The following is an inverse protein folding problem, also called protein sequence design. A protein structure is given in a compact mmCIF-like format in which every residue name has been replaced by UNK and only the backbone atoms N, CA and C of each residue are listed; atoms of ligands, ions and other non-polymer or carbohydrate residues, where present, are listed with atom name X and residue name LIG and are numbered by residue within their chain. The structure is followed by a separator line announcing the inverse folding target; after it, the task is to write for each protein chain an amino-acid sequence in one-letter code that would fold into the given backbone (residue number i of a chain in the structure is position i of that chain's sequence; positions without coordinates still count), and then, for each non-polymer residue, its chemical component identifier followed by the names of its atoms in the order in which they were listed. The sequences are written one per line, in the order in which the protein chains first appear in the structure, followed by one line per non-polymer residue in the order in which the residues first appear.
data_IF_275107769740
#
_entry.id   IF_275107769740
#
_cell.length_a   1.000
_cell.length_b   1.000
_cell.length_c   1.000
_cell.angle_alpha   90.00
_cell.angle_beta   90.00
_cell.angle_gamma   90.00
#
_symmetry.space_group_name_H-M   'P 1'
#
loop_
_entity.id
_entity.type
_entity.pdbx_description
1 polymer ?
#
# COMPACT_ATOMS: atom_id res chain seq x y z
N UNK A 1 13.12 -20.72 88.60
CA UNK A 1 12.48 -22.06 87.09
C UNK A 1 10.99 -21.23 87.21
N UNK A 2 10.50 -21.10 86.44
CA UNK A 2 9.13 -20.42 86.31
C UNK A 2 8.48 -21.71 85.28
N UNK A 3 7.39 -22.18 85.68
CA UNK A 3 7.24 -22.94 84.40
C UNK A 3 5.38 -22.39 84.07
N UNK A 4 5.14 -22.08 82.68
CA UNK A 4 4.00 -22.22 81.80
C UNK A 4 2.90 -21.71 82.02
N UNK A 5 2.36 -20.82 81.82
CA UNK A 5 0.82 -20.33 81.67
C UNK A 5 0.41 -20.93 80.74
N UNK A 6 -0.55 -21.87 79.97
CA UNK A 6 -1.55 -22.20 78.84
C UNK A 6 -2.20 -20.90 78.62
N UNK A 7 -2.14 -20.39 77.41
CA UNK A 7 -3.37 -19.78 76.71
C UNK A 7 -3.56 -20.72 75.41
N UNK A 8 -4.93 -20.68 75.75
CA UNK A 8 -5.91 -20.97 74.33
C UNK A 8 -6.03 -20.42 73.42
N UNK A 9 -5.50 -20.43 72.12
CA UNK A 9 -5.44 -19.57 71.06
C UNK A 9 -7.21 -19.95 70.29
N UNK A 10 -8.23 -19.30 70.23
CA UNK A 10 -9.28 -19.54 69.29
C UNK A 10 -8.69 -19.06 68.04
N UNK A 11 -8.40 -19.59 67.00
CA UNK A 11 -8.28 -19.37 65.25
C UNK A 11 -9.87 -19.15 64.91
N UNK A 12 -10.13 -17.74 64.58
CA UNK A 12 -11.20 -17.42 63.37
C UNK A 12 -10.55 -17.75 61.98
N UNK A 13 -10.76 -18.83 61.50
CA UNK A 13 -11.10 -18.94 60.37
C UNK A 13 -11.75 -17.98 59.41
N UNK A 14 -11.20 -16.58 59.12
CA UNK A 14 -12.30 -16.32 57.45
C UNK A 14 -12.05 -16.53 56.58
N UNK A 15 -12.68 -17.79 56.08
CA UNK A 15 -12.68 -17.60 55.01
C UNK A 15 -13.20 -16.95 53.88
N UNK A 16 -11.91 -16.47 53.15
CA UNK A 16 -11.92 -15.69 51.98
C UNK A 16 -12.64 -15.88 51.27
N UNK A 17 -13.95 -15.59 50.90
CA UNK A 17 -14.90 -16.22 49.84
C UNK A 17 -14.15 -15.55 48.59
N UNK A 18 -13.44 -16.74 48.13
CA UNK A 18 -13.23 -16.80 46.21
C UNK A 18 -14.31 -15.92 45.44
N UNK A 19 -13.75 -14.86 45.40
CA UNK A 19 -14.85 -14.28 44.45
C UNK A 19 -14.65 -14.94 43.19
N UNK A 20 -15.88 -15.87 42.72
CA UNK A 20 -16.60 -16.01 41.43
C UNK A 20 -16.04 -15.34 40.64
N UNK A 21 -14.81 -16.28 40.22
CA UNK A 21 -14.04 -16.01 38.59
C UNK A 21 -15.23 -16.27 38.03
N UNK A 22 -16.64 -15.01 37.29
CA UNK A 22 -16.93 -15.28 36.43
C UNK A 22 -15.86 -16.00 35.01
N UNK A 23 -16.64 -16.86 34.68
CA UNK A 23 -15.97 -17.51 33.31
C UNK A 23 -16.00 -16.29 32.31
N UNK A 24 -15.22 -15.79 32.37
CA UNK A 24 -15.03 -14.69 31.04
C UNK A 24 -15.04 -15.43 30.06
N UNK A 25 -15.59 -15.00 28.93
CA UNK A 25 -15.34 -15.36 27.69
C UNK A 25 -14.29 -15.34 27.24
N UNK A 26 -13.46 -15.76 26.59
CA UNK A 26 -11.87 -15.44 26.11
C UNK A 26 -12.02 -14.36 24.56
N UNK A 27 -11.17 -13.30 25.11
CA UNK A 27 -11.32 -12.14 23.77
C UNK A 27 -11.12 -12.80 22.21
N UNK A 28 -12.03 -12.34 21.80
CA UNK A 28 -11.52 -12.90 20.34
C UNK A 28 -11.85 -11.28 19.83
N UNK A 29 -11.07 -11.43 18.48
CA UNK A 29 -10.49 -10.78 17.50
C UNK A 29 -11.12 -11.26 15.84
N UNK A 30 -11.81 -10.06 15.23
CA UNK A 30 -12.61 -10.63 14.18
C UNK A 30 -11.95 -9.65 12.93
N UNK A 31 -11.72 -10.29 11.46
CA UNK A 31 -11.63 -9.39 10.70
C UNK A 31 -12.29 -9.32 9.46
N UNK A 32 -12.74 -9.07 8.89
CA UNK A 32 -14.24 -8.77 7.80
C UNK A 32 -13.59 -7.74 6.59
N UNK A 33 -13.08 -8.13 5.70
CA UNK A 33 -13.33 -9.53 4.69
C UNK A 33 -11.51 -10.10 5.43
N UNK A 34 -11.63 -11.20 5.66
CA UNK A 34 -9.96 -12.00 6.25
C UNK A 34 -9.05 -12.43 5.07
N UNK A 35 -10.02 -12.52 3.76
CA UNK A 35 -9.09 -12.38 2.20
C UNK A 35 -9.35 -11.27 1.22
N UNK A 36 -9.02 -10.53 0.89
CA UNK A 36 -8.65 -9.23 0.22
C UNK A 36 -7.96 -9.08 -0.40
N UNK A 37 -8.06 -8.04 -1.74
CA UNK A 37 -7.26 -7.50 -2.78
C UNK A 37 -6.51 -6.22 -1.35
N UNK A 38 -4.60 -6.18 -1.49
CA UNK A 38 -4.27 -5.22 -0.76
C UNK A 38 -4.42 -4.00 -0.54
N UNK A 39 -5.65 -3.27 -2.01
CA UNK A 39 -6.25 -1.96 -1.65
C UNK A 39 -7.56 -1.86 -1.22
N UNK A 40 -8.18 -2.98 -0.87
CA UNK A 40 -9.36 -2.69 -0.28
C UNK A 40 -9.39 -2.79 1.47
N UNK A 41 -10.65 -1.73 2.45
CA UNK A 41 -10.90 -1.91 3.18
C UNK A 41 -10.62 -3.35 4.24
N UNK A 42 -10.30 -3.22 5.31
CA UNK A 42 -10.83 -4.20 6.01
C UNK A 42 -11.27 -3.77 7.69
N UNK A 43 -12.28 -4.42 8.20
CA UNK A 43 -12.50 -4.03 9.15
C UNK A 43 -12.00 -4.83 10.64
N UNK A 44 -11.75 -4.36 11.52
CA UNK A 44 -10.99 -4.92 13.10
C UNK A 44 -11.83 -4.97 14.17
N UNK A 45 -12.92 -5.90 14.84
CA UNK A 45 -13.54 -6.08 15.78
C UNK A 45 -12.42 -6.65 17.16
N UNK A 46 -12.72 -6.22 17.95
CA UNK A 46 -12.39 -7.25 18.92
C UNK A 46 -13.75 -7.45 20.08
N UNK A 47 -13.62 -8.61 21.23
CA UNK A 47 -14.75 -8.51 21.71
C UNK A 47 -14.46 -9.72 22.81
N UNK A 48 -15.51 -9.29 23.63
CA UNK A 48 -14.91 -10.47 25.45
C UNK A 48 -14.13 -9.33 25.71
N UNK A 49 -13.24 -8.59 25.48
CA UNK A 49 -12.65 -8.01 26.69
C UNK A 49 -12.95 -7.27 27.90
N UNK A 50 -12.53 -7.12 29.25
CA UNK A 50 -12.75 -6.86 30.70
C UNK A 50 -13.22 -5.59 29.84
N UNK A 51 -14.16 -4.26 30.52
CA UNK A 51 -14.35 -3.61 29.96
C UNK A 51 -13.61 -2.17 30.74
N UNK A 52 -13.59 -0.99 30.22
CA UNK A 52 -12.63 0.05 30.47
C UNK A 52 -11.22 -0.66 30.46
N UNK A 53 -10.67 -1.39 29.80
CA UNK A 53 -9.51 -2.18 29.90
C UNK A 53 -8.66 -1.82 28.50
N UNK A 54 -7.17 -0.87 28.94
CA UNK A 54 -6.38 -0.93 28.18
C UNK A 54 -6.03 -2.15 27.08
N UNK A 55 -5.71 -2.17 25.83
CA UNK A 55 -5.81 -2.79 25.08
C UNK A 55 -4.86 -2.12 24.08
N UNK A 56 -3.62 -3.15 23.38
CA UNK A 56 -3.18 -2.95 22.03
C UNK A 56 -3.87 -3.89 21.14
N UNK A 57 -4.06 -3.12 19.81
CA UNK A 57 -4.13 -3.67 18.42
C UNK A 57 -3.00 -3.73 17.84
N UNK A 58 -2.43 -5.31 16.90
CA UNK A 58 -0.61 -4.82 16.67
C UNK A 58 -1.47 -5.90 15.41
N UNK A 59 -0.98 -5.17 14.45
CA UNK A 59 -0.43 -6.08 12.77
C UNK A 59 0.93 -6.29 12.94
N UNK A 60 1.09 -7.78 12.40
CA UNK A 60 2.62 -8.30 11.79
C UNK A 60 2.68 -8.82 10.89
N UNK A 61 3.92 -8.32 9.89
CA UNK A 61 3.80 -8.93 8.46
C UNK A 61 5.41 -9.48 8.57
N UNK A 62 5.79 -10.37 7.94
CA UNK A 62 7.16 -11.36 7.62
C UNK A 62 6.95 -10.68 6.23
N UNK A 63 7.86 -10.14 5.52
CA UNK A 63 8.12 -9.09 4.42
C UNK A 63 8.89 -10.96 3.10
N UNK A 64 8.56 -10.88 2.03
CA UNK A 64 9.46 -11.91 1.06
C UNK A 64 10.87 -11.24 0.99
N UNK A 65 10.90 -10.64 1.44
CA UNK A 65 12.59 -9.94 2.17
C UNK A 65 13.03 -10.34 2.99
N UNK A 66 12.40 -11.37 4.24
CA UNK A 66 13.32 -12.16 5.56
C UNK A 66 12.64 -10.32 6.57
N UNK A 67 12.53 -9.63 6.75
CA UNK A 67 12.13 -8.44 7.42
C UNK A 67 10.59 -8.21 8.10
N UNK A 68 10.49 -8.29 9.67
CA UNK A 68 8.99 -8.14 10.05
C UNK A 68 8.76 -6.54 10.35
N UNK A 69 7.78 -6.33 10.23
CA UNK A 69 7.02 -4.93 9.98
C UNK A 69 5.86 -5.37 10.87
N UNK A 70 5.42 -3.88 11.47
CA UNK A 70 4.22 -4.13 12.46
C UNK A 70 3.88 -2.40 12.20
N UNK A 71 2.63 -2.54 12.70
CA UNK A 71 1.85 -0.91 13.12
C UNK A 71 1.08 -1.59 14.42
N UNK A 72 0.92 -0.99 15.25
CA UNK A 72 0.17 -1.02 16.61
C UNK A 72 -0.67 0.00 17.00
N UNK A 73 -2.05 -0.14 17.04
CA UNK A 73 -2.44 1.20 18.15
C UNK A 73 -3.21 1.12 19.35
N UNK A 74 -2.75 1.75 20.20
CA UNK A 74 -3.29 1.75 21.69
C UNK A 74 -5.05 1.54 21.66
N UNK A 75 -6.00 1.10 22.43
CA UNK A 75 -7.59 1.48 22.57
C UNK A 75 -7.71 1.38 24.24
N UNK A 76 -8.69 1.41 24.40
CA UNK A 76 -9.46 1.13 25.59
C UNK A 76 -10.80 0.91 24.94
N UNK A 77 -11.49 -0.64 26.18
CA UNK A 77 -12.73 -1.03 25.48
C UNK A 77 -13.53 -0.20 26.20
N UNK A 78 -14.97 -0.62 25.36
CA UNK A 78 -15.78 0.44 25.80
C UNK A 78 -16.92 -0.65 27.00
N UNK A 79 -17.96 -0.33 27.34
CA UNK A 79 -18.58 -0.49 28.47
C UNK A 79 -19.51 -2.02 28.38
N UNK A 80 -19.18 -2.52 26.64
CA UNK A 80 -19.37 -3.90 26.56
C UNK A 80 -17.93 -4.92 26.66
N UNK A 81 -17.10 -4.33 26.42
CA UNK A 81 -15.97 -5.42 26.33
C UNK A 81 -15.45 -5.17 24.84
N UNK A 82 -15.40 -3.92 23.99
CA UNK A 82 -15.89 -3.87 22.81
C UNK A 82 -14.70 -3.21 21.89
N UNK A 83 -13.53 -3.57 21.08
CA UNK A 83 -12.58 -2.39 20.28
C UNK A 83 -13.15 -2.35 18.74
N UNK A 84 -13.52 -1.52 18.51
CA UNK A 84 -13.93 -1.54 16.90
C UNK A 84 -12.78 -0.33 16.12
N UNK A 85 -11.68 -0.99 15.99
CA UNK A 85 -10.71 0.14 15.16
C UNK A 85 -11.28 0.92 14.15
N UNK A 86 -12.22 0.63 13.34
CA UNK A 86 -12.72 1.11 12.64
C UNK A 86 -13.48 2.74 13.02
N UNK A 87 -13.72 2.62 14.20
CA UNK A 87 -14.65 3.67 15.08
C UNK A 87 -13.90 4.25 16.18
N UNK A 88 -12.96 3.29 16.86
CA UNK A 88 -12.68 4.39 18.43
C UNK A 88 -11.52 4.75 17.54
N UNK A 89 -10.67 5.13 18.28
CA UNK A 89 -9.50 6.38 18.79
C UNK A 89 -8.34 5.69 19.35
N UNK A 90 -7.59 5.26 18.46
CA UNK A 90 -6.01 4.96 18.85
C UNK A 90 -5.67 5.89 19.58
N UNK A 91 -5.06 5.88 20.45
CA UNK A 91 -4.58 6.96 21.63
C UNK A 91 -2.91 7.26 21.25
N UNK A 92 -2.45 6.54 20.68
CA UNK A 92 -0.81 6.15 20.84
C UNK A 92 -0.32 5.19 20.11
N UNK A 93 0.86 4.78 19.99
CA UNK A 93 1.37 3.67 18.78
C UNK A 93 2.03 4.42 17.62
N UNK A 94 1.99 3.25 16.43
CA UNK A 94 2.18 3.98 15.31
C UNK A 94 1.53 4.78 14.36
N UNK A 95 -0.27 5.12 15.12
CA UNK A 95 -0.72 6.21 14.55
C UNK A 95 -1.79 6.70 15.74
N UNK A 96 -2.50 7.36 15.86
CA UNK A 96 -3.22 8.19 16.75
C UNK A 96 -4.44 8.85 15.64
N UNK A 97 -5.49 8.59 16.48
CA UNK A 97 -6.89 8.65 16.11
C UNK A 97 -7.91 7.92 15.38
N UNK A 98 -9.23 8.18 14.72
CA UNK A 98 -9.89 7.01 13.57
C UNK A 98 -9.39 6.84 12.71
N UNK A 99 -8.29 5.94 12.50
CA UNK A 99 -7.80 5.15 11.30
C UNK A 99 -8.04 3.95 11.07
N UNK A 100 -9.06 3.86 10.30
CA UNK A 100 -9.43 2.26 10.16
C UNK A 100 -8.46 1.24 9.52
N UNK A 101 -7.49 2.11 8.90
CA UNK A 101 -6.49 0.98 7.87
C UNK A 101 -5.09 1.71 8.69
N UNK A 102 -4.72 2.02 10.19
CA UNK A 102 -3.92 2.45 10.44
C UNK A 102 -3.00 1.25 10.55
N UNK A 103 -3.48 0.22 10.93
CA UNK A 103 -2.56 -0.98 10.99
C UNK A 103 -1.97 -2.09 9.37
N UNK A 104 -1.86 -0.59 8.91
CA UNK A 104 -1.30 -1.90 7.79
C UNK A 104 -0.28 0.11 6.79
N UNK A 105 -1.24 1.32 7.41
CA UNK A 105 -0.26 2.03 6.11
C UNK A 105 0.91 2.45 7.08
N UNK A 106 1.18 2.30 8.74
CA UNK A 106 1.57 2.48 9.98
C UNK A 106 2.66 1.86 9.74
N UNK A 107 2.72 0.88 8.95
CA UNK A 107 4.11 -0.33 9.60
C UNK A 107 4.97 0.35 9.19
N UNK A 108 6.17 -0.14 10.46
CA UNK A 108 7.60 0.16 10.50
C UNK A 108 7.94 -0.90 10.68
N UNK A 109 9.08 -1.01 10.57
CA UNK A 109 10.39 -2.43 10.78
C UNK A 109 9.98 -2.48 12.59
N UNK A 110 10.26 -3.71 12.75
CA UNK A 110 10.71 -3.77 14.27
C UNK A 110 11.63 -3.40 14.34
N UNK A 111 11.63 -3.19 16.04
CA UNK A 111 12.78 -2.92 16.96
C UNK A 111 14.24 -3.94 16.94
N UNK A 112 15.20 -2.86 16.53
CA UNK A 112 16.64 -3.67 15.95
C UNK A 112 16.60 -4.18 14.81
N UNK A 113 15.62 -3.83 13.39
CA UNK A 113 16.06 -3.92 12.40
C UNK A 113 16.96 -3.00 11.37
N UNK A 114 17.35 -3.07 10.64
CA UNK A 114 18.33 -2.56 9.78
C UNK A 114 17.32 -0.95 8.86
N UNK A 115 18.45 -0.07 9.50
CA UNK A 115 18.21 1.13 8.78
C UNK A 115 17.95 1.55 7.50
N UNK A 116 16.86 2.16 7.03
CA UNK A 116 16.35 2.54 5.18
C UNK A 116 15.84 0.92 4.89
N UNK A 117 15.29 0.25 5.19
CA UNK A 117 14.71 -0.66 4.80
C UNK A 117 13.01 -0.63 4.20
N UNK A 118 12.81 -0.83 3.07
CA UNK A 118 11.47 -0.21 2.71
C UNK A 118 10.49 -1.69 1.82
N UNK A 119 9.37 -1.45 2.18
CA UNK A 119 8.42 -2.85 1.93
C UNK A 119 8.33 -2.63 0.61
N UNK A 120 8.46 -4.13 -0.01
CA UNK A 120 8.13 -4.27 -1.17
C UNK A 120 7.83 -5.43 -1.25
N UNK A 121 6.80 -5.70 -2.18
CA UNK A 121 6.40 -7.13 -2.33
C UNK A 121 6.99 -8.06 -3.64
N UNK A 122 7.28 -9.30 -3.58
CA UNK A 122 8.43 -9.51 -4.51
C UNK A 122 7.73 -11.17 -5.65
N UNK A 123 6.82 -11.49 -4.43
CA UNK A 123 6.39 -12.63 -5.15
C UNK A 123 4.52 -12.51 -5.10
N UNK A 124 3.63 -11.91 -6.01
CA UNK A 124 2.35 -11.86 -6.79
C UNK A 124 1.63 -13.37 -5.82
N UNK A 125 2.18 -14.34 -6.45
CA UNK A 125 1.10 -15.89 -6.50
C UNK A 125 0.99 -16.11 -4.98
N UNK A 126 1.62 -15.22 -4.30
CA UNK A 126 1.63 -15.38 -2.67
C UNK A 126 0.78 -14.18 -1.94
N UNK A 127 0.08 -14.23 -0.80
CA UNK A 127 -0.66 -13.25 -0.21
C UNK A 127 0.70 -12.70 0.50
N UNK A 128 0.30 -11.20 1.04
CA UNK A 128 0.88 -10.50 2.19
C UNK A 128 0.15 -11.04 3.39
N UNK A 129 0.61 -12.08 4.04
CA UNK A 129 0.14 -12.40 5.48
C UNK A 129 0.02 -11.32 6.55
N UNK A 130 -0.71 -10.76 6.75
CA UNK A 130 -0.45 -9.92 8.28
C UNK A 130 -1.52 -11.08 9.35
N UNK A 131 -0.60 -10.66 10.48
CA UNK A 131 -1.30 -11.46 11.92
C UNK A 131 -2.05 -10.03 12.74
N UNK A 132 -3.36 -10.21 12.75
CA UNK A 132 -3.84 -9.37 13.94
C UNK A 132 -3.93 -9.58 14.90
N UNK A 133 -3.13 -9.47 15.99
CA UNK A 133 -3.34 -9.99 17.17
C UNK A 133 -3.53 -8.60 18.27
N UNK A 134 -4.62 -9.15 19.28
CA UNK A 134 -4.51 -8.06 20.97
C UNK A 134 -3.92 -8.59 21.74
N UNK A 135 -3.68 -7.42 22.48
CA UNK A 135 -2.64 -7.27 23.63
C UNK A 135 -3.34 -6.87 24.83
N UNK A 136 -2.85 -7.10 26.11
CA UNK A 136 -3.05 -6.53 27.42
C UNK A 136 -2.46 -5.44 27.55
N UNK A 137 -2.91 -4.21 28.11
CA UNK A 137 -2.29 -2.95 28.20
C UNK A 137 -1.47 -2.00 26.81
N UNK A 138 -1.26 -1.08 27.19
CA UNK A 138 -0.50 -0.26 26.43
C UNK A 138 1.27 -0.47 26.58
N UNK A 139 1.80 -0.56 27.31
CA UNK A 139 3.07 -0.88 27.54
C UNK A 139 3.19 -2.62 27.59
N UNK A 140 4.59 -3.04 27.85
CA UNK A 140 5.21 -4.44 27.40
C UNK A 140 4.39 -5.57 26.66
N UNK A 141 3.58 -5.50 25.54
CA UNK A 141 2.58 -5.76 25.01
C UNK A 141 3.60 -6.33 23.62
N UNK A 142 4.63 -6.59 23.86
CA UNK A 142 5.77 -7.08 23.13
C UNK A 142 6.39 -8.72 23.78
N UNK A 143 6.21 -8.47 24.76
CA UNK A 143 6.83 -9.96 25.46
C UNK A 143 5.91 -10.69 25.83
N UNK A 144 4.32 -10.07 25.79
CA UNK A 144 3.67 -11.18 26.51
C UNK A 144 2.59 -12.16 25.20
N UNK A 145 2.28 -13.03 25.64
CA UNK A 145 1.53 -13.96 24.51
C UNK A 145 -0.29 -12.96 24.19
N UNK A 146 -0.39 -12.59 23.12
CA UNK A 146 -1.23 -11.78 22.71
C UNK A 146 -2.52 -13.09 23.11
N UNK A 147 -3.86 -12.41 23.97
CA UNK A 147 -4.75 -12.25 24.32
C UNK A 147 -6.24 -12.84 23.21
N UNK A 148 -5.61 -13.15 21.83
CA UNK A 148 -6.43 -13.29 20.61
C UNK A 148 -5.71 -12.99 19.66
N UNK A 149 -5.61 -13.64 18.20
CA UNK A 149 -5.01 -13.31 16.98
C UNK A 149 -5.41 -13.83 16.03
N UNK A 150 -5.74 -13.47 14.99
CA UNK A 150 -6.23 -13.78 13.40
C UNK A 150 -5.09 -13.42 12.27
N UNK A 151 -4.87 -14.60 11.37
CA UNK A 151 -3.93 -14.37 10.61
C UNK A 151 -4.99 -13.93 8.90
N UNK A 152 -4.85 -12.41 8.49
CA UNK A 152 -5.21 -12.64 7.50
C UNK A 152 -4.21 -12.20 6.24
N UNK A 153 -5.10 -12.50 5.30
CA UNK A 153 -4.78 -12.20 3.52
C UNK A 153 -4.62 -11.58 2.91
N UNK A 154 -4.23 -10.71 2.39
CA UNK A 154 -4.01 -9.18 1.39
C UNK A 154 -3.24 -9.58 0.09
N UNK A 155 -3.82 -10.13 -1.08
CA UNK A 155 -4.01 -10.25 -2.10
C UNK A 155 -2.93 -9.19 -3.18
N UNK A 156 -2.33 -9.21 -4.18
CA UNK A 156 -1.85 -7.98 -4.89
C UNK A 156 -2.31 -8.39 -6.20
N UNK A 157 -2.80 -9.54 -6.78
CA UNK A 157 -3.67 -10.47 -7.82
C UNK A 157 -4.66 -11.43 -7.33
N UNK A 158 -5.63 -10.66 -7.92
CA UNK A 158 -7.50 -11.44 -7.77
C UNK A 158 -7.21 -12.50 -8.46
N UNK A 159 -8.33 -13.63 -7.97
CA UNK A 159 -8.72 -14.78 -8.26
C UNK A 159 -8.95 -14.88 -9.78
N UNK A 160 -7.86 -15.31 -10.69
CA UNK A 160 -8.44 -15.50 -11.95
C UNK A 160 -7.47 -14.98 -13.08
N UNK A 161 -6.75 -13.98 -12.44
CA UNK A 161 -5.95 -13.31 -13.53
C UNK A 161 -4.58 -14.13 -13.63
N UNK A 162 -4.30 -14.38 -14.71
CA UNK A 162 -3.00 -14.57 -15.28
C UNK A 162 -1.53 -14.10 -15.31
N UNK A 163 -0.06 -14.27 -14.69
CA UNK A 163 0.91 -14.33 -14.90
C UNK A 163 1.18 -14.40 -15.80
N UNK A 164 1.85 -13.72 -16.78
CA UNK A 164 2.37 -14.68 -18.24
C UNK A 164 3.78 -14.35 -18.38
N UNK A 165 4.47 -14.99 -18.72
CA UNK A 165 5.90 -14.21 -18.94
C UNK A 165 5.83 -14.38 -20.17
N UNK A 166 6.76 -12.88 -20.48
CA UNK A 166 6.62 -12.80 -22.32
C UNK A 166 8.35 -12.15 -22.27
N UNK A 167 8.82 -13.73 -22.72
CA UNK A 167 10.31 -13.64 -23.00
C UNK A 167 11.01 -12.34 -23.21
N UNK A 168 11.73 -12.11 -22.96
CA UNK A 168 12.92 -10.41 -23.20
C UNK A 168 11.80 -9.60 -22.90
N UNK A 169 10.42 -8.95 -22.92
CA UNK A 169 9.91 -8.03 -23.31
C UNK A 169 9.16 -7.40 -21.58
N UNK A 170 9.15 -8.55 -20.50
CA UNK A 170 8.45 -7.93 -18.92
C UNK A 170 7.51 -9.11 -18.89
N UNK A 171 6.47 -9.25 -17.95
CA UNK A 171 5.18 -9.73 -17.52
C UNK A 171 3.65 -8.90 -17.74
N UNK A 172 2.98 -9.64 -18.51
CA UNK A 172 2.08 -9.33 -18.49
C UNK A 172 0.83 -10.27 -17.79
N UNK A 173 0.18 -9.40 -17.48
CA UNK A 173 -1.24 -9.89 -16.04
C UNK A 173 -2.25 -9.44 -16.76
N UNK A 174 -3.58 -11.17 -17.15
CA UNK A 174 -4.56 -10.32 -17.75
C UNK A 174 -5.74 -11.80 -17.27
N UNK A 175 -6.75 -11.03 -16.86
CA UNK A 175 -7.91 -12.34 -17.25
C UNK A 175 -8.15 -12.61 -18.55
N UNK A 176 -8.25 -13.73 -18.44
CA UNK A 176 -9.03 -14.57 -19.56
C UNK A 176 -10.04 -15.43 -19.13
N UNK A 177 -11.60 -15.78 -20.46
CA UNK A 177 -11.17 -14.23 -21.77
C UNK A 177 -11.29 -12.94 -21.84
N UNK A 178 -10.70 -12.85 -22.76
CA UNK A 178 -10.17 -11.08 -22.97
C UNK A 178 -11.44 -10.48 -24.20
N UNK A 179 -11.75 -9.63 -24.47
CA UNK A 179 -10.69 -8.18 -24.50
C UNK A 179 -10.57 -7.29 -23.22
N UNK A 180 -9.74 -6.78 -23.25
CA UNK A 180 -9.10 -6.00 -21.80
C UNK A 180 -8.43 -4.51 -22.64
N UNK A 181 -9.08 -3.48 -21.68
CA UNK A 181 -8.12 -2.10 -22.36
C UNK A 181 -6.58 -2.54 -21.38
N UNK A 182 -5.32 -2.02 -22.62
CA UNK A 182 -3.98 -2.57 -22.46
C UNK A 182 -4.01 -1.29 -21.25
N UNK A 183 -2.65 -1.63 -20.32
CA UNK A 183 -2.08 -0.60 -19.81
C UNK A 183 -0.26 -1.61 -19.39
N UNK A 184 0.63 -0.08 -20.33
CA UNK A 184 2.23 -0.57 -20.16
C UNK A 184 2.77 0.40 -18.91
N UNK A 185 3.42 -0.37 -17.89
CA UNK A 185 3.12 -0.36 -16.50
C UNK A 185 4.83 -0.21 -16.06
N UNK A 186 5.58 1.30 -16.36
CA UNK A 186 7.36 2.24 -15.67
C UNK A 186 7.50 1.92 -14.48
N UNK A 187 8.14 1.38 -13.65
CA UNK A 187 8.78 1.81 -12.53
C UNK A 187 9.59 2.86 -12.20
N UNK A 188 10.36 3.34 -11.32
CA UNK A 188 11.23 4.11 -11.02
C UNK A 188 13.43 3.49 -11.51
N UNK A 189 14.03 4.42 -10.98
CA UNK A 189 15.10 4.07 -11.46
C UNK A 189 16.36 2.59 -10.70
N UNK A 190 15.21 2.23 -10.01
CA UNK A 190 15.62 0.78 -9.19
C UNK A 190 15.56 -0.21 -9.58
N UNK A 191 16.10 0.02 -11.36
CA UNK A 191 15.69 -1.51 -12.04
C UNK A 191 15.01 -3.02 -11.83
N UNK A 192 15.18 -3.98 -12.54
CA UNK A 192 14.20 -4.92 -12.34
C UNK A 192 13.19 -4.67 -12.23
N UNK A 193 11.91 -5.75 -12.28
CA UNK A 193 10.88 -5.68 -12.61
C UNK A 193 10.21 -5.80 -11.46
N UNK A 194 9.15 -5.40 -11.56
CA UNK A 194 8.13 -4.60 -9.84
C UNK A 194 7.04 -4.93 -10.44
N UNK A 195 6.20 -6.12 -10.19
CA UNK A 195 5.10 -6.25 -10.74
C UNK A 195 3.87 -5.75 -9.84
N UNK A 196 3.78 -5.40 -8.73
CA UNK A 196 2.52 -5.30 -7.56
C UNK A 196 1.42 -4.23 -8.04
N UNK A 197 2.07 -3.49 -9.04
CA UNK A 197 1.03 -2.14 -9.47
C UNK A 197 0.13 -2.66 -10.70
N UNK A 198 1.11 -3.16 -11.60
CA UNK A 198 0.58 -4.02 -12.64
C UNK A 198 -0.92 -5.19 -12.23
N UNK A 199 -0.17 -6.35 -11.57
CA UNK A 199 -0.87 -7.54 -10.86
C UNK A 199 -2.48 -6.91 -9.90
N UNK A 200 -2.42 -5.50 -9.19
CA UNK A 200 -3.32 -4.84 -8.97
C UNK A 200 -4.36 -4.22 -10.49
N UNK A 201 -3.78 -3.58 -10.83
CA UNK A 201 -4.41 -2.88 -12.10
C UNK A 201 -5.45 -3.56 -12.95
N UNK A 202 -4.60 -4.87 -13.04
CA UNK A 202 -4.98 -6.52 -13.96
C UNK A 202 -6.38 -6.92 -13.12
N UNK A 203 -6.21 -6.66 -11.76
CA UNK A 203 -7.51 -7.13 -10.70
C UNK A 203 -8.65 -6.19 -11.00
N UNK A 204 -8.08 -4.83 -11.42
CA UNK A 204 -9.22 -3.90 -11.42
C UNK A 204 -9.79 -4.00 -13.22
N UNK A 205 -9.72 -4.83 -13.79
CA UNK A 205 -10.16 -5.41 -15.54
C UNK A 205 -9.17 -4.99 -16.17
N UNK A 206 -7.71 -4.42 -16.34
CA UNK A 206 -6.97 -4.43 -17.17
C UNK A 206 -6.46 -5.29 -18.04
N UNK A 207 -5.75 -5.49 -18.92
CA UNK A 207 -4.42 -6.58 -19.38
C UNK A 207 -3.26 -5.75 -19.38
N UNK A 208 -2.26 -5.38 -18.01
CA UNK A 208 -0.97 -4.64 -17.74
C UNK A 208 0.12 -5.69 -18.16
N UNK A 209 0.96 -4.98 -18.83
CA UNK A 209 2.23 -5.37 -18.73
C UNK A 209 3.65 -4.56 -17.70
N UNK A 210 3.90 -5.55 -17.03
CA UNK A 210 5.35 -4.81 -16.00
C UNK A 210 6.64 -4.79 -16.92
N UNK A 211 7.39 -3.66 -17.40
CA UNK A 211 8.12 -3.66 -18.15
C UNK A 211 9.61 -3.25 -16.83
N UNK A 212 11.06 -3.92 -17.12
CA UNK A 212 11.78 -3.65 -16.85
C UNK A 212 12.97 -3.35 -18.00
N UNK A 213 12.75 -2.16 -18.26
CA UNK A 213 13.04 -1.06 -19.46
C UNK A 213 15.12 -0.35 -19.11
N UNK A 214 15.34 -0.58 -17.66
CA UNK A 214 16.70 -0.36 -17.51
C UNK A 214 17.72 -1.46 -17.54
N UNK A 215 17.30 -2.85 -17.31
CA UNK A 215 18.44 -4.17 -17.73
C UNK A 215 18.34 -4.46 -19.12
N UNK A 216 17.50 -4.00 -19.93
CA UNK A 216 17.33 -4.39 -21.55
C UNK A 216 18.52 -4.50 -22.40
N UNK A 217 19.49 -3.81 -21.90
CA UNK A 217 20.73 -2.98 -22.86
C UNK A 217 19.97 -2.28 -24.03
N UNK A 218 18.84 -2.01 -24.70
CA UNK A 218 18.55 -1.60 -25.79
C UNK A 218 18.60 0.36 -25.13
N UNK A 219 18.33 0.81 -26.40
CA UNK A 219 18.09 2.66 -25.98
C UNK A 219 16.49 2.50 -25.20
N UNK A 220 16.38 3.02 -24.19
CA UNK A 220 15.15 2.96 -23.63
C UNK A 220 14.12 3.64 -23.87
N UNK A 221 13.86 4.43 -25.07
CA UNK A 221 12.91 5.14 -25.85
C UNK A 221 12.23 3.91 -26.65
N UNK A 222 13.49 3.25 -27.49
CA UNK A 222 13.04 2.63 -28.20
C UNK A 222 12.44 1.03 -27.58
N UNK A 223 12.93 0.84 -26.69
CA UNK A 223 12.73 -0.46 -26.31
C UNK A 223 11.17 -0.41 -25.75
N UNK A 224 11.20 0.90 -24.79
CA UNK A 224 9.58 0.84 -24.39
C UNK A 224 8.53 1.57 -25.06
N UNK A 225 8.96 1.32 -26.51
CA UNK A 225 7.76 1.92 -28.01
C UNK A 225 7.67 0.28 -28.12
N UNK A 226 8.68 -0.55 -28.39
CA UNK A 226 8.56 -1.79 -28.73
C UNK A 226 7.51 -2.59 -27.76
N UNK A 227 7.96 -1.93 -26.96
CA UNK A 227 6.64 -3.07 -25.14
C UNK A 227 5.67 -2.29 -25.65
N UNK A 228 5.04 -1.21 -26.02
CA UNK A 228 3.82 -0.75 -26.16
C UNK A 228 2.88 -1.08 -27.32
N UNK A 229 4.18 -1.15 -28.22
CA UNK A 229 3.54 -2.28 -29.84
C UNK A 229 2.81 -3.36 -29.33
N UNK A 230 3.98 -4.17 -28.56
CA UNK A 230 3.69 -5.36 -28.57
C UNK A 230 2.13 -5.66 -27.17
N UNK A 231 2.19 -4.86 -26.50
CA UNK A 231 0.82 -4.63 -25.45
C UNK A 231 -0.45 -4.26 -26.51
N UNK A 232 -0.59 -3.59 -27.42
CA UNK A 232 -1.30 -2.79 -27.62
C UNK A 232 -1.96 -4.30 -29.07
N UNK A 233 -0.90 -4.82 -29.55
CA UNK A 233 -1.19 -5.64 -30.80
C UNK A 233 -1.67 -7.04 -30.03
N UNK A 234 -1.67 -7.41 -29.01
CA UNK A 234 -2.18 -8.57 -28.26
C UNK A 234 -3.45 -9.27 -28.37
N UNK A 235 -3.78 -10.19 -28.75
CA UNK A 235 -5.14 -10.28 -28.85
C UNK A 235 -6.15 -10.20 -27.92
N UNK A 236 -5.87 -10.52 -26.28
CA UNK A 236 -7.03 -10.37 -25.31
C UNK A 236 -6.84 -8.73 -24.66
N UNK A 237 -5.94 -7.52 -25.61
CA UNK A 237 -6.26 -6.33 -25.46
C UNK A 237 -7.07 -5.45 -26.24
N UNK A 238 -7.51 -4.38 -26.53
CA UNK A 238 -8.54 -3.67 -27.52
C UNK A 238 -7.06 -2.50 -27.74
N UNK A 239 -7.27 -2.41 -28.84
CA UNK A 239 -6.01 -1.73 -29.48
C UNK A 239 -5.99 -0.35 -29.90
N UNK A 240 -7.14 0.07 -29.73
CA UNK A 240 -6.93 1.80 -29.40
C UNK A 240 -7.19 1.59 -28.13
N UNK A 241 -7.54 1.46 -27.07
CA UNK A 241 -7.55 1.92 -25.37
C UNK A 241 -6.60 1.35 -25.00
N UNK A 242 -5.14 1.79 -24.55
CA UNK A 242 -3.95 1.41 -24.19
C UNK A 242 -3.67 2.58 -24.10
N UNK A 243 -3.01 2.62 -22.74
CA UNK A 243 -2.58 3.49 -21.65
C UNK A 243 -1.26 3.28 -21.28
N UNK A 244 -0.50 4.38 -20.52
CA UNK A 244 1.30 3.96 -20.07
C UNK A 244 0.72 4.35 -18.41
N UNK A 245 1.14 4.03 -17.24
CA UNK A 245 1.25 4.68 -16.18
C UNK A 245 2.85 4.56 -15.47
N UNK A 246 3.61 5.68 -15.55
CA UNK A 246 4.77 5.88 -15.11
C UNK A 246 5.12 6.22 -13.59
N UNK A 247 6.12 5.99 -12.91
CA UNK A 247 6.40 6.38 -11.50
C UNK A 247 7.96 6.62 -11.36
N UNK A 248 8.19 7.85 -11.40
CA UNK A 248 9.69 8.03 -10.80
C UNK A 248 9.95 8.42 -12.30
N UNK A 249 11.68 7.82 -12.30
CA UNK A 249 11.78 8.01 -13.77
C UNK A 249 11.48 7.24 -15.00
N UNK A 250 10.22 5.84 -14.74
CA UNK A 250 9.42 5.94 -15.40
C UNK A 250 8.29 6.70 -16.37
N UNK A 251 8.05 7.98 -15.47
CA UNK A 251 7.17 8.93 -16.04
C UNK A 251 8.17 9.79 -17.41
N UNK A 252 9.49 9.61 -17.49
CA UNK A 252 9.73 10.16 -18.54
C UNK A 252 9.52 9.67 -20.37
N UNK A 253 9.53 7.93 -20.38
CA UNK A 253 9.24 7.28 -21.24
C UNK A 253 8.01 7.13 -21.48
N UNK A 254 6.82 7.14 -20.10
CA UNK A 254 5.51 7.46 -20.16
C UNK A 254 4.66 8.87 -21.12
N UNK A 255 5.56 9.67 -20.65
CA UNK A 255 5.75 11.12 -21.01
C UNK A 255 6.10 11.09 -22.62
N UNK A 256 6.73 10.75 -23.19
CA UNK A 256 7.88 10.49 -24.27
C UNK A 256 6.49 9.76 -25.42
N UNK A 257 6.30 8.63 -24.83
CA UNK A 257 4.74 7.72 -25.40
C UNK A 257 3.51 8.62 -26.06
N UNK A 258 2.94 9.47 -24.39
CA UNK A 258 2.18 10.27 -24.67
C UNK A 258 1.94 11.59 -25.74
N UNK A 259 3.43 11.97 -26.35
CA UNK A 259 3.41 12.80 -26.99
C UNK A 259 3.81 12.48 -28.35
N UNK A 260 3.71 11.40 -28.95
CA UNK A 260 4.01 10.68 -30.04
C UNK A 260 5.07 11.52 -30.76
N UNK A 261 6.37 11.62 -29.91
CA UNK A 261 7.23 12.29 -31.24
C UNK A 261 8.53 11.81 -30.67
N UNK A 262 9.37 11.96 -31.75
CA UNK A 262 10.99 11.90 -31.42
C UNK A 262 11.99 12.44 -31.08
N UNK A 263 11.43 13.89 -30.92
CA UNK A 263 12.00 15.27 -30.38
C UNK A 263 11.59 16.06 -29.08
N UNK A 264 12.71 16.41 -28.74
CA UNK A 264 12.76 17.54 -27.13
C UNK A 264 11.31 18.71 -27.31
N UNK A 265 10.81 18.23 -28.19
CA UNK A 265 9.05 19.21 -27.76
C UNK A 265 7.80 18.61 -27.27
N UNK A 266 8.37 17.38 -26.66
CA UNK A 266 7.17 16.26 -26.33
C UNK A 266 5.92 17.22 -25.25
N UNK A 267 6.01 18.02 -24.29
CA UNK A 267 4.84 18.13 -23.90
C UNK A 267 3.60 19.47 -25.22
N UNK A 268 3.97 20.13 -25.77
CA UNK A 268 3.43 20.26 -26.81
C UNK A 268 2.38 19.47 -27.84
N UNK A 269 3.02 18.03 -28.03
CA UNK A 269 2.27 17.46 -28.79
C UNK A 269 1.65 16.42 -28.25
N UNK A 270 1.35 16.29 -27.00
CA UNK A 270 0.29 15.81 -25.93
C UNK A 270 -0.97 15.94 -26.85
N UNK A 271 -1.68 14.78 -27.48
CA UNK A 271 -2.82 14.77 -27.91
C UNK A 271 -3.72 14.11 -26.90
N UNK A 272 -3.50 12.97 -26.11
CA UNK A 272 -3.69 11.98 -25.43
C UNK A 272 -4.04 12.58 -23.88
N UNK A 273 -5.24 12.44 -23.00
CA UNK A 273 -5.83 12.66 -21.88
C UNK A 273 -4.40 12.28 -20.58
N UNK A 274 -4.08 13.59 -19.75
CA UNK A 274 -2.62 13.37 -19.19
C UNK A 274 -3.07 13.27 -17.69
N UNK A 275 -2.67 12.21 -16.50
CA UNK A 275 -3.35 12.40 -14.87
C UNK A 275 -1.42 12.80 -14.57
N UNK A 276 -1.16 13.91 -14.21
CA UNK A 276 -0.53 14.18 -13.43
C UNK A 276 -0.32 13.79 -11.84
N UNK A 277 0.46 13.29 -11.26
CA UNK A 277 -0.05 13.33 -9.72
C UNK A 277 1.46 13.40 -9.12
N UNK A 278 1.60 14.13 -7.95
CA UNK A 278 2.58 14.81 -7.16
C UNK A 278 2.43 14.86 -5.70
N UNK A 279 3.35 14.36 -5.23
CA UNK A 279 3.81 14.88 -3.72
C UNK A 279 4.35 15.90 -3.35
N UNK A 280 4.00 16.83 -2.70
CA UNK A 280 4.65 18.30 -2.66
C UNK A 280 5.82 17.84 -1.36
N UNK A 281 5.95 17.14 -0.97
CA UNK A 281 7.01 17.25 -0.13
C UNK A 281 7.88 16.38 -0.76
N UNK A 282 7.71 16.13 -2.18
CA UNK A 282 8.83 15.33 -3.07
C UNK A 282 10.39 16.22 -2.63
N UNK A 283 11.21 14.90 -2.18
CA UNK A 283 12.53 15.05 -2.04
C UNK A 283 13.55 14.55 -2.72
N UNK A 284 13.10 13.69 -3.92
CA UNK A 284 14.03 13.21 -4.54
C UNK A 284 14.14 13.88 -5.97
N UNK A 285 12.60 14.51 -6.11
CA UNK A 285 12.61 15.20 -7.77
C UNK A 285 11.70 16.33 -7.54
N UNK A 286 11.79 17.44 -8.51
CA UNK A 286 10.81 18.33 -8.22
C UNK A 286 9.43 18.35 -8.78
N UNK A 287 8.74 17.09 -8.33
CA UNK A 287 7.55 16.70 -9.67
C UNK A 287 6.53 17.80 -9.54
N UNK A 288 6.26 18.65 -8.21
CA UNK A 288 5.09 19.73 -8.15
C UNK A 288 5.37 20.90 -9.20
N UNK A 289 6.69 21.05 -9.24
CA UNK A 289 7.14 22.29 -9.88
C UNK A 289 7.09 21.50 -11.24
N UNK A 290 7.83 20.33 -12.02
CA UNK A 290 7.85 20.15 -13.37
C UNK A 290 6.15 19.69 -13.67
N UNK A 291 5.45 19.56 -12.74
CA UNK A 291 3.76 19.18 -13.43
C UNK A 291 3.20 21.31 -13.46
N UNK A 292 3.86 22.00 -12.58
CA UNK A 292 3.54 23.19 -13.18
C UNK A 292 3.78 23.71 -14.48
N UNK A 293 5.18 23.38 -14.39
CA UNK A 293 5.49 23.40 -15.87
C UNK A 293 5.11 22.85 -17.15
N UNK A 294 4.74 21.76 -16.90
CA UNK A 294 4.15 20.82 -18.42
C UNK A 294 2.56 21.29 -17.63
N UNK A 295 1.60 22.02 -16.80
CA UNK A 295 0.14 22.56 -17.30
C UNK A 295 0.79 24.29 -17.68
N UNK A 296 1.61 24.74 -17.32
CA UNK A 296 1.90 26.25 -18.60
C UNK A 296 2.27 25.51 -19.91
N UNK A 297 2.90 25.15 -19.48
CA UNK A 297 3.39 24.52 -21.16
C UNK A 297 2.36 23.68 -22.71
N UNK A 298 1.04 23.00 -21.75
CA UNK A 298 0.18 22.79 -22.07
C UNK A 298 -0.97 23.83 -22.75
N UNK A 299 -1.09 24.53 -21.42
CA UNK A 299 -2.13 25.54 -21.77
C UNK A 299 -1.58 26.56 -22.87
N UNK A 300 -0.46 26.83 -23.07
CA UNK A 300 0.08 27.82 -23.85
C UNK A 300 0.30 27.45 -25.62
N UNK A 301 -0.16 25.66 -25.62
CA UNK A 301 -0.54 25.19 -26.61
C UNK A 301 -1.62 24.93 -27.07
N UNK A 302 -2.46 25.28 -25.94
CA UNK A 302 -4.32 25.01 -25.82
C UNK A 302 -4.75 23.79 -25.69
N UNK A 303 -4.19 22.78 -25.34
CA UNK A 303 -4.28 21.41 -25.11
C UNK A 303 -4.60 21.18 -23.34
N UNK A 304 -4.75 22.39 -22.29
CA UNK A 304 -4.97 22.34 -21.18
C UNK A 304 -6.14 21.65 -20.99
N UNK A 305 -7.35 21.43 -21.60
CA UNK A 305 -8.36 20.49 -21.32
C UNK A 305 -8.09 19.10 -21.55
N UNK A 306 -6.66 18.55 -21.81
CA UNK A 306 -6.36 16.91 -21.46
C UNK A 306 -5.76 16.86 -20.40
N UNK A 307 -5.28 17.90 -19.65
CA UNK A 307 -4.90 17.30 -18.10
C UNK A 307 -5.59 17.99 -17.20
N UNK A 308 -5.28 16.45 -16.44
CA UNK A 308 -5.40 16.68 -14.89
C UNK A 308 -4.48 16.22 -13.93
N UNK A 309 -4.65 17.17 -12.64
CA UNK A 309 -3.66 17.20 -11.75
C UNK A 309 -3.82 17.02 -10.25
N UNK A 310 -3.44 16.32 -9.49
CA UNK A 310 -3.56 15.61 -8.09
C UNK A 310 -2.08 16.18 -7.90
N UNK A 311 -2.26 17.26 -7.00
CA UNK A 311 -1.02 17.38 -5.47
C UNK A 311 -1.52 17.14 -4.52
N UNK A 312 -0.48 16.38 -3.65
CA UNK A 312 -0.87 16.15 -2.53
C UNK A 312 0.32 16.97 -1.32
N UNK A 313 -0.34 17.65 -0.84
CA UNK A 313 0.67 18.57 0.43
C UNK A 313 0.73 16.99 1.74
N UNK A 314 2.33 17.23 1.87
CA UNK A 314 2.92 16.73 2.97
C UNK A 314 3.25 15.01 2.48
N UNK A 315 2.92 15.46 0.74
CA UNK A 315 3.15 14.06 0.47
C UNK A 315 4.64 13.22 -0.45
N UNK A 316 5.43 12.40 -0.43
CA UNK A 316 6.74 12.11 -0.66
C UNK A 316 6.76 11.42 -1.99
N UNK A 317 7.96 11.54 -2.73
CA UNK A 317 8.18 10.83 -3.50
C UNK A 317 7.32 9.20 -4.53
N UNK A 318 7.26 8.62 -3.52
CA UNK A 318 6.55 7.39 -3.56
C UNK A 318 5.43 6.76 -3.26
N UNK A 319 4.52 7.56 -4.35
CA UNK A 319 2.90 7.25 -4.20
C UNK A 319 2.75 6.02 -4.83
N UNK A 320 2.62 4.72 -4.00
CA UNK A 320 2.27 3.92 -4.12
C UNK A 320 1.13 3.30 -4.17
N UNK A 321 0.52 2.15 -4.22
CA UNK A 321 -0.67 1.56 -3.94
C UNK A 321 -1.82 1.57 -2.73
N UNK A 322 -2.51 1.45 -2.41
CA UNK A 322 -3.09 2.22 -0.93
C UNK A 322 -2.66 1.27 0.37
N UNK A 323 -2.41 1.32 1.80
CA UNK A 323 -1.99 1.15 2.56
C UNK A 323 -0.82 0.68 2.64
N UNK A 324 0.18 0.97 1.94
CA UNK A 324 1.75 0.43 1.47
C UNK A 324 2.00 1.54 2.27
N UNK A 325 3.37 0.88 3.64
CA UNK A 325 3.56 1.64 4.43
C UNK A 325 4.47 2.84 4.38
N UNK A 326 4.65 4.00 4.51
CA UNK A 326 5.20 5.10 4.26
C UNK A 326 6.75 5.18 4.66
N UNK A 327 7.77 5.34 3.35
CA UNK A 327 8.83 5.23 4.04
C UNK A 327 9.71 6.76 3.57
N UNK A 328 9.84 7.82 4.44
CA UNK A 328 10.50 9.32 4.69
C UNK A 328 12.14 8.66 3.81
N UNK A 329 13.10 7.94 3.99
CA UNK A 329 13.84 7.41 3.30
C UNK A 329 14.28 6.11 3.63
N UNK A 330 14.68 5.50 2.44
CA UNK A 330 15.62 4.36 2.17
C UNK A 330 16.73 3.85 1.38
N UNK A 331 17.34 2.99 1.38
CA UNK A 331 18.58 2.79 1.22
C UNK A 331 17.73 2.36 -0.42
N UNK A 332 18.94 3.06 -1.27
CA UNK A 332 18.78 2.40 -3.02
C UNK A 332 19.82 1.91 -2.91
N UNK A 333 19.95 1.25 -3.87
CA UNK A 333 21.21 0.65 -4.76
C UNK A 333 21.06 1.71 -5.84
N UNK A 334 22.05 2.43 -6.51
CA UNK A 334 22.58 3.13 -7.62
C UNK A 334 22.82 2.26 -8.66
N UNK A 335 22.84 2.55 -10.48
CA UNK A 335 22.86 2.27 -11.43
C UNK A 335 24.57 1.88 -11.08
N UNK A 336 25.22 2.91 -10.48
CA UNK A 336 26.77 2.32 -10.77
C UNK A 336 27.03 1.55 -8.91
N UNK A 337 26.14 0.87 -8.66
CA UNK A 337 26.13 -0.18 -7.75
C UNK A 337 26.74 0.44 -6.29
N UNK A 338 26.26 1.78 -6.65
CA UNK A 338 26.81 2.31 -4.78
C UNK A 338 25.42 2.57 -3.80
N UNK A 339 25.48 1.81 -2.99
CA UNK A 339 24.37 2.25 -1.93
C UNK A 339 24.24 3.67 -1.40
N UNK A 340 23.41 4.21 -1.39
CA UNK A 340 22.84 5.50 -1.16
C UNK A 340 21.68 5.79 -0.35
N UNK A 341 21.48 6.36 0.85
CA UNK A 341 20.33 6.83 1.53
C UNK A 341 19.63 7.75 1.19
N UNK A 342 18.31 7.85 -0.05
CA UNK A 342 17.57 8.48 -0.19
C UNK A 342 16.33 9.02 0.49
N UNK A 343 16.26 10.45 0.55
CA UNK A 343 14.84 11.17 0.89
C UNK A 343 13.51 10.69 0.26
N UNK A 344 12.93 10.22 0.43
CA UNK A 344 11.59 10.45 -0.66
C UNK A 344 10.29 11.59 0.04
N UNK A 345 10.87 12.08 1.19
CA UNK A 345 9.93 13.14 1.49
C UNK A 345 8.89 12.28 1.72
N UNK A 346 7.40 13.36 2.68
CA UNK A 346 6.29 12.91 3.14
C UNK A 346 5.94 12.77 4.71
N UNK A 347 5.20 13.27 5.07
CA UNK A 347 4.70 12.52 6.43
C UNK A 347 3.40 11.22 6.18
N UNK A 348 3.93 10.23 7.11
CA UNK A 348 2.76 9.30 6.87
C UNK A 348 1.06 9.31 6.75
N UNK A 349 1.11 10.15 7.80
CA UNK A 349 -0.62 9.96 7.68
C UNK A 349 -1.20 10.94 6.16
N UNK A 350 -0.51 12.43 5.70
CA UNK A 350 -1.04 12.74 4.65
C UNK A 350 -0.55 12.24 3.15
N UNK A 351 0.52 11.08 3.21
CA UNK A 351 1.09 9.91 2.12
C UNK A 351 0.33 9.14 2.25
N UNK A 352 0.07 8.29 3.09
CA UNK A 352 -1.45 7.49 3.33
C UNK A 352 -2.48 7.63 2.47
N UNK A 353 -3.00 9.33 2.95
CA UNK A 353 -3.92 9.67 2.26
C UNK A 353 -4.34 9.49 0.33
N UNK A 354 -2.95 10.28 0.30
CA UNK A 354 -2.65 10.41 -1.06
C UNK A 354 -2.37 9.02 -1.80
N UNK A 355 -2.00 8.25 -1.56
CA UNK A 355 -2.21 6.90 -1.78
C UNK A 355 -3.64 6.17 -2.44
N UNK A 356 -4.50 6.37 -0.89
CA UNK A 356 -5.51 6.48 -1.10
C UNK A 356 -6.44 6.77 -2.20
N UNK A 357 -6.34 8.10 -2.20
CA UNK A 357 -6.75 9.05 -3.18
C UNK A 357 -6.64 8.91 -4.22
N UNK A 358 -4.98 8.86 -4.32
CA UNK A 358 -4.84 8.99 -5.85
C UNK A 358 -4.89 7.61 -6.73
N UNK A 359 -4.87 6.59 -5.95
CA UNK A 359 -5.17 5.37 -6.82
C UNK A 359 -6.75 4.96 -7.19
N UNK A 360 -7.57 5.69 -6.26
CA UNK A 360 -9.30 5.54 -7.17
C UNK A 360 -9.30 6.54 -7.85
N UNK A 361 -8.17 7.68 -7.92
CA UNK A 361 -8.67 8.23 -9.39
C UNK A 361 -7.67 8.27 -10.41
N UNK A 362 -6.53 7.48 -10.08
CA UNK A 362 -5.97 6.83 -11.28
C UNK A 362 -6.85 5.53 -11.88
N UNK A 363 -7.71 5.04 -11.08
CA UNK A 363 -8.47 3.73 -11.74
C UNK A 363 -9.82 4.65 -12.15
N UNK A 364 -10.14 5.18 -11.74
CA UNK A 364 -11.01 6.34 -12.41
C UNK A 364 -11.11 7.44 -13.77
N UNK A 365 -9.73 7.54 -14.14
CA UNK A 365 -9.28 8.41 -15.05
C UNK A 365 -9.20 7.32 -16.31
N UNK A 366 -8.73 6.29 -15.90
CA UNK A 366 -8.54 5.06 -16.37
C UNK A 366 -9.58 4.21 -17.45
N UNK A 367 -10.57 4.20 -16.19
CA UNK A 367 -11.47 3.47 -16.62
C UNK A 367 -12.88 4.68 -17.91
N UNK A 368 -12.45 5.96 -17.38
CA UNK A 368 -13.00 7.06 -18.52
C UNK A 368 -12.46 7.27 -19.28
N UNK A 369 -11.43 6.80 -19.86
CA UNK A 369 -10.55 6.84 -20.96
C UNK A 369 -10.43 5.24 -21.97
N UNK A 370 -10.28 4.97 -21.54
CA UNK A 370 -9.77 3.11 -21.70
C UNK A 370 -11.55 2.53 -21.70
N UNK A 371 -12.14 2.59 -21.09
CA UNK A 371 -13.19 1.84 -20.85
C UNK A 371 -13.95 2.45 -21.30
N UNK A 372 -15.01 3.28 -20.95
CA UNK A 372 -16.00 4.50 -21.32
C UNK A 372 -15.88 4.76 -22.93
N UNK A 373 -17.05 3.99 -24.01
CA UNK A 373 -16.72 4.90 -24.97
C UNK A 373 -17.75 6.34 -24.62
N UNK A 374 -17.46 7.12 -25.47
CA UNK A 374 -18.06 8.61 -25.61
C UNK A 374 -19.38 7.98 -26.56
N UNK A 375 -20.46 7.65 -25.33
CA UNK A 375 -21.88 7.81 -25.67
C UNK A 375 -22.46 9.15 -26.67
N UNK A 376 -21.50 9.35 -27.45
CA UNK A 376 -21.64 10.39 -28.52
C UNK A 376 -22.06 10.54 -29.66
N UNK A 377 -22.63 9.48 -30.50
CA UNK A 377 -23.66 9.20 -31.54
C UNK A 377 -24.73 8.49 -31.34
N UNK A 378 -25.48 9.15 -31.51
CA UNK A 378 -27.09 8.63 -31.70
C UNK A 378 -27.80 9.95 -31.56
#
# INVERSE_FOLDING_TARGET
MWSKCRWSTVMFSFLHRRSSVMSQTPPIVSVLPTRGLVDEKFKVLVENLPPGRPVTVRSLHHSDNGHYWEAFGFYTSDHRGTVNVSKDQSVGGTYTGKEPMGLLWSMCPVPGSHKGLRLRKLNMCSPMLVNISVHSGHEGFRDGAPLASVLVERWYMAPGVKRIDVQEKGLLYLFSPGPFPGILDLWGGGGGLVEYRSALLASHGFATMSLDYLSCGQPVFTYVETAFNFIKDHPQVIADRVGVVGLCLGSLPALYLAADSTVVKVVKQITSPLLLVSGCDDQNWPSFETAEDINQTMRAAGNDHLLSRLDYPDSGHLIEPPFSPHFRASTFVTTNKRKAMILWGGKTKPHSDAQEDSWRKILSFLQQHLCCSLNAKL
#
